data_IF_021664795744
#
_entry.id   IF_021664795744
#
_cell.length_a   1.000
_cell.length_b   1.000
_cell.length_c   1.000
_cell.angle_alpha   90.00
_cell.angle_beta   90.00
_cell.angle_gamma   90.00
#
_symmetry.space_group_name_H-M   'P 1'
#
loop_
_entity.id
_entity.type
_entity.pdbx_description
1 polymer ?
#
# COMPACT_ATOMS: atom_id res chain seq x y z
N UNK A 1 -13.29 -11.10 5.36
CA UNK A 1 -13.63 -10.49 4.14
C UNK A 1 -13.62 -11.38 3.25
N UNK A 2 -14.47 -11.21 1.78
CA UNK A 2 -14.57 -11.24 0.91
C UNK A 2 -13.23 -11.34 -0.37
N UNK A 3 -13.17 -11.63 -1.14
CA UNK A 3 -12.12 -11.62 -2.57
C UNK A 3 -12.42 -10.36 -2.84
N UNK A 4 -13.86 -10.07 -3.13
CA UNK A 4 -14.15 -8.06 -3.48
C UNK A 4 -13.45 -7.15 -2.55
N UNK A 5 -13.76 -7.82 -1.45
CA UNK A 5 -13.44 -6.64 -0.36
C UNK A 5 -12.26 -6.33 -0.30
N UNK A 6 -11.09 -7.59 -0.73
CA UNK A 6 -9.62 -8.04 -0.40
C UNK A 6 -9.06 -7.04 -1.70
N UNK A 7 -9.79 -7.28 -2.85
CA UNK A 7 -9.35 -6.43 -3.59
C UNK A 7 -9.47 -5.15 -3.60
N UNK A 8 -11.06 -4.21 -3.38
CA UNK A 8 -11.01 -3.06 -2.90
C UNK A 8 -10.10 -1.99 -2.14
N UNK A 9 -9.60 -3.22 -0.95
CA UNK A 9 -8.75 -2.38 -0.03
C UNK A 9 -7.49 -2.62 -0.31
N UNK A 10 -6.89 -3.60 -1.10
CA UNK A 10 -5.62 -3.52 -1.58
C UNK A 10 -5.34 -2.36 -2.59
N UNK A 11 -6.31 -1.79 -3.61
CA UNK A 11 -6.88 -0.78 -4.55
C UNK A 11 -6.68 0.68 -3.90
N UNK A 12 -7.24 0.95 -2.60
CA UNK A 12 -7.33 1.94 -1.44
C UNK A 12 -5.65 2.02 -0.72
N UNK A 13 -4.89 0.96 -0.93
CA UNK A 13 -3.80 1.03 -0.24
C UNK A 13 -2.45 1.63 -1.15
N UNK A 14 -2.62 1.41 -2.47
CA UNK A 14 -2.17 1.41 -3.21
C UNK A 14 -2.06 3.04 -3.47
N UNK A 15 -3.31 3.53 -3.95
CA UNK A 15 -3.77 5.18 -4.05
C UNK A 15 -3.30 5.70 -2.50
N UNK A 16 -3.03 5.12 -1.60
CA UNK A 16 -2.56 5.89 -0.39
C UNK A 16 -1.28 6.04 -0.31
N UNK A 17 -0.35 5.14 -0.66
CA UNK A 17 0.96 4.47 -0.99
C UNK A 17 1.69 5.85 -2.31
N UNK A 18 0.63 5.96 -3.33
CA UNK A 18 0.99 7.05 -4.38
C UNK A 18 0.98 8.62 -3.29
N UNK A 19 0.60 8.83 -2.73
CA UNK A 19 0.11 9.59 -1.96
C UNK A 19 1.48 10.28 -0.80
N UNK A 20 2.04 9.54 -0.91
CA UNK A 20 3.01 9.13 -0.20
C UNK A 20 4.34 9.75 -0.51
N UNK A 21 4.97 10.90 -0.60
CA UNK A 21 6.28 11.07 -1.67
C UNK A 21 7.52 11.58 -0.55
N UNK A 22 8.36 10.77 -1.12
CA UNK A 22 10.14 11.07 -0.77
C UNK A 22 10.47 12.42 0.00
N UNK A 23 10.67 13.09 0.97
CA UNK A 23 10.97 14.38 1.10
C UNK A 23 12.21 15.00 0.58
N UNK A 24 13.39 13.89 0.26
CA UNK A 24 14.38 14.33 -0.78
C UNK A 24 14.31 14.29 -2.34
N UNK A 25 13.19 13.55 -3.06
CA UNK A 25 12.91 13.39 -4.28
C UNK A 25 11.63 13.75 -4.36
N UNK A 26 11.06 14.60 -5.25
CA UNK A 26 9.13 14.54 -5.62
C UNK A 26 9.10 13.18 -6.42
N UNK A 27 9.02 12.27 -6.01
CA UNK A 27 8.74 10.81 -6.69
C UNK A 27 7.78 9.86 -5.26
N UNK A 28 6.71 9.06 -5.60
CA UNK A 28 6.10 8.45 -4.67
C UNK A 28 6.35 7.13 -4.38
N UNK A 29 6.52 6.93 -3.62
CA UNK A 29 7.32 5.67 -2.50
C UNK A 29 6.98 4.19 -2.95
N UNK A 30 5.52 4.02 -3.68
CA UNK A 30 5.74 3.10 -4.55
C UNK A 30 6.32 2.98 -6.41
N UNK A 31 6.06 4.50 -6.37
CA UNK A 31 7.49 4.36 -7.61
C UNK A 31 8.50 3.74 -7.91
N UNK A 32 9.45 4.15 -6.62
CA UNK A 32 10.79 4.66 -6.25
C UNK A 32 10.59 3.20 -6.16
N UNK A 33 9.90 1.98 -5.89
CA UNK A 33 10.06 0.48 -5.58
C UNK A 33 10.28 0.70 -3.83
N UNK A 34 10.26 0.79 -3.04
CA UNK A 34 10.55 1.03 -1.62
C UNK A 34 9.69 -0.09 -0.75
N UNK A 35 9.00 -0.37 -1.43
CA UNK A 35 7.82 -1.20 -0.95
C UNK A 35 7.69 -2.64 -1.53
N UNK A 36 8.29 -4.06 -0.55
CA UNK A 36 8.48 -4.84 -1.36
C UNK A 36 7.09 -5.86 -0.97
N UNK A 37 6.97 -5.74 0.23
CA UNK A 37 5.28 -6.46 0.18
C UNK A 37 4.22 -5.67 0.99
N UNK A 38 3.33 -6.31 0.95
CA UNK A 38 1.67 -5.42 1.63
C UNK A 38 0.92 -6.49 2.15
N UNK A 39 1.27 -6.64 3.25
CA UNK A 39 0.42 -7.73 3.69
C UNK A 39 -0.70 -7.43 5.09
N UNK A 40 -1.73 -7.92 4.76
CA UNK A 40 -3.14 -7.56 4.89
C UNK A 40 -3.72 -8.61 5.75
N UNK A 41 -3.59 -8.64 7.89
CA UNK A 41 -4.36 -9.88 8.25
C UNK A 41 -5.63 -9.12 7.80
N UNK A 42 -6.30 -10.94 8.47
CA UNK A 42 -8.04 -11.08 8.76
C UNK A 42 -8.78 -10.15 9.64
N UNK A 43 -7.84 -9.75 10.65
CA UNK A 43 -8.30 -8.79 11.81
C UNK A 43 -7.92 -7.16 11.64
N UNK A 44 -7.44 -6.93 9.87
CA UNK A 44 -7.52 -5.30 9.50
C UNK A 44 -6.14 -4.77 9.71
N UNK A 45 -5.03 -5.73 10.29
CA UNK A 45 -3.83 -5.07 10.52
C UNK A 45 -2.80 -5.14 9.08
N UNK A 46 -2.30 -4.07 9.09
CA UNK A 46 -1.58 -3.91 8.03
C UNK A 46 -0.16 -4.02 7.93
N UNK A 47 0.98 -4.72 7.28
CA UNK A 47 2.58 -4.80 7.68
C UNK A 47 2.97 -4.73 5.92
N UNK A 48 4.05 -3.40 5.98
CA UNK A 48 4.17 -3.38 4.82
C UNK A 48 5.77 -3.97 5.19
N UNK A 49 6.62 -4.42 4.22
CA UNK A 49 7.99 -5.09 4.46
C UNK A 49 9.09 -4.49 3.55
#
# INVERSE_FOLDING_TARGET
MNEEQMQLLGEKVVEVLHSIYDPEIPVDIYELGLIYDVRVSEEGSMKLI
#
